data_IF_822388446946
#
_entry.id   IF_822388446946
#
_cell.length_a   1.000
_cell.length_b   1.000
_cell.length_c   1.000
_cell.angle_alpha   90.00
_cell.angle_beta   90.00
_cell.angle_gamma   90.00
#
_symmetry.space_group_name_H-M   'P 1'
#
loop_
_entity.id
_entity.type
_entity.pdbx_description
1 polymer ?
#
# COMPACT_ATOMS: atom_id res chain seq x y z
N UNK A 1 -8.19 1.66 -2.16
CA UNK A 1 -8.75 0.51 -1.27
C UNK A 1 -8.96 1.26 0.31
N UNK A 2 -10.43 0.69 0.55
CA UNK A 2 -10.58 0.92 2.01
C UNK A 2 -9.61 0.16 2.51
N UNK A 3 -9.78 -1.61 2.55
CA UNK A 3 -9.02 -2.29 3.39
C UNK A 3 -8.14 -2.96 2.10
N UNK A 4 -7.21 -3.90 3.64
CA UNK A 4 -5.84 -4.41 2.46
C UNK A 4 -5.74 -5.53 3.22
N UNK A 5 -5.00 -6.50 3.38
CA UNK A 5 -4.65 -7.70 3.77
C UNK A 5 -3.01 -7.80 4.68
N UNK A 6 -3.80 -7.17 5.77
CA UNK A 6 -2.37 -7.06 6.69
C UNK A 6 -1.92 -8.43 7.27
N UNK A 7 -0.65 -8.52 6.56
CA UNK A 7 -0.33 -10.44 6.91
C UNK A 7 0.48 -10.29 8.40
N UNK A 8 -0.30 -10.43 9.66
CA UNK A 8 0.38 -10.10 10.71
C UNK A 8 1.89 -10.64 11.14
N UNK A 9 1.86 -11.93 10.69
CA UNK A 9 2.88 -12.94 11.37
C UNK A 9 4.01 -12.65 9.74
N UNK A 10 3.44 -12.32 9.05
CA UNK A 10 4.73 -11.81 8.21
C UNK A 10 5.62 -10.46 7.74
N UNK A 11 4.55 -9.53 8.96
CA UNK A 11 4.77 -8.60 9.19
C UNK A 11 5.78 -8.43 10.70
N UNK A 12 5.19 -8.86 11.48
CA UNK A 12 6.13 -9.50 12.36
C UNK A 12 7.73 -9.40 12.47
N UNK A 13 7.77 -10.78 11.38
CA UNK A 13 8.79 -11.88 11.00
C UNK A 13 9.67 -10.23 10.36
N UNK A 14 9.00 -9.65 9.71
CA UNK A 14 10.03 -8.61 8.76
C UNK A 14 10.63 -7.61 9.14
N UNK A 15 10.14 -6.83 10.29
CA UNK A 15 9.84 -5.92 11.35
C UNK A 15 10.06 -5.92 12.08
N UNK A 16 11.00 -7.49 12.56
CA UNK A 16 11.31 -7.73 14.18
C UNK A 16 12.84 -7.23 14.71
N UNK A 17 13.24 -6.47 13.89
CA UNK A 17 14.49 -6.03 14.02
C UNK A 17 14.51 -4.32 14.05
N UNK A 18 13.62 -3.70 13.96
CA UNK A 18 13.19 -2.23 13.60
C UNK A 18 12.68 -1.77 15.33
N UNK A 19 12.95 -0.63 15.15
CA UNK A 19 13.01 0.76 15.63
C UNK A 19 10.88 0.62 16.19
N UNK A 20 9.99 0.97 16.76
CA UNK A 20 8.89 1.77 16.92
C UNK A 20 8.70 2.81 15.64
N UNK A 21 9.64 3.48 15.74
CA UNK A 21 9.76 4.76 15.28
C UNK A 21 9.27 4.04 13.78
N UNK A 22 10.56 3.29 13.76
CA UNK A 22 10.89 2.60 12.08
C UNK A 22 9.56 1.41 11.71
N UNK A 23 8.79 1.41 12.83
CA UNK A 23 7.91 0.51 12.09
C UNK A 23 7.03 1.35 11.86
N UNK A 24 6.66 2.48 12.76
CA UNK A 24 5.31 3.33 12.09
C UNK A 24 5.64 4.11 10.90
N UNK A 25 7.05 4.62 10.63
CA UNK A 25 7.17 4.48 9.09
C UNK A 25 6.78 3.54 8.02
N UNK A 26 7.38 2.62 8.08
CA UNK A 26 6.84 1.36 7.12
C UNK A 26 5.50 1.49 6.64
N UNK A 27 4.99 1.30 8.73
CA UNK A 27 3.25 1.07 8.43
C UNK A 27 2.93 2.10 7.34
N UNK A 28 3.20 3.52 7.59
CA UNK A 28 2.59 4.85 7.21
C UNK A 28 2.69 4.72 5.54
N UNK A 29 3.93 4.22 5.46
CA UNK A 29 4.27 4.13 4.05
C UNK A 29 3.63 3.14 3.02
N UNK A 30 3.28 1.85 3.95
CA UNK A 30 2.26 0.82 3.54
C UNK A 30 0.90 0.95 2.81
N UNK A 31 0.25 2.13 4.21
CA UNK A 31 -1.38 2.97 4.25
C UNK A 31 -1.25 3.81 2.70
N UNK A 32 0.03 4.57 2.54
CA UNK A 32 -0.27 5.48 1.56
C UNK A 32 -0.22 4.94 0.56
N UNK A 33 0.62 4.02 0.42
CA UNK A 33 0.94 3.17 -1.04
C UNK A 33 -0.68 2.61 -1.49
N UNK A 34 -1.52 1.66 -0.38
CA UNK A 34 -2.69 1.80 -0.65
C UNK A 34 -4.00 2.41 -0.87
N UNK A 35 -3.96 3.15 -0.19
CA UNK A 35 -4.28 4.37 0.03
C UNK A 35 -4.74 5.11 -1.36
N UNK A 36 -3.78 5.45 -2.26
CA UNK A 36 -3.14 6.02 -3.54
C UNK A 36 -3.71 4.75 -4.29
N UNK A 37 -2.88 3.70 -4.19
CA UNK A 37 -3.26 2.20 -5.26
C UNK A 37 -2.19 2.72 -6.08
N UNK A 38 -1.07 3.38 -5.75
CA UNK A 38 0.05 3.64 -7.06
C UNK A 38 1.17 3.81 -5.74
N UNK A 39 2.87 3.14 -6.79
CA UNK A 39 3.72 3.49 -6.12
C UNK A 39 4.13 4.52 -5.48
N UNK A 40 5.10 4.89 -4.63
CA UNK A 40 5.51 6.25 -3.57
C UNK A 40 6.37 7.04 -4.67
N UNK A 41 5.99 8.06 -4.72
CA UNK A 41 7.28 8.91 -5.47
C UNK A 41 8.18 8.87 -4.70
N UNK A 42 9.53 9.49 -5.89
CA UNK A 42 10.90 9.12 -5.08
C UNK A 42 11.36 10.51 -4.42
N UNK A 43 10.98 10.98 -3.89
CA UNK A 43 10.26 12.68 -2.82
C UNK A 43 10.70 12.35 -1.52
N UNK A 44 12.09 11.88 -1.12
CA UNK A 44 11.90 12.00 0.55
C UNK A 44 11.11 12.74 1.70
N UNK A 45 11.16 14.10 1.26
CA UNK A 45 10.85 15.43 2.00
C UNK A 45 8.64 15.10 2.00
N UNK A 46 8.74 15.12 0.75
CA UNK A 46 7.04 14.19 0.60
C UNK A 46 7.41 13.25 1.15
N UNK A 47 7.82 12.14 1.60
CA UNK A 47 7.45 11.25 2.17
C UNK A 47 7.46 10.87 3.56
N UNK A 48 8.57 11.52 4.01
CA UNK A 48 8.72 12.51 5.70
C UNK A 48 7.52 13.20 5.75
N UNK A 49 7.08 13.61 5.41
CA UNK A 49 5.73 14.83 5.79
C UNK A 49 4.41 13.96 6.24
N UNK A 50 4.44 12.95 5.01
CA UNK A 50 3.27 11.76 4.85
C UNK A 50 3.40 10.96 6.09
N UNK A 51 4.65 10.88 6.48
CA UNK A 51 4.52 9.75 7.59
C UNK A 51 5.15 10.08 9.23
N UNK A 52 4.90 11.86 8.78
CA UNK A 52 4.98 12.36 10.20
C UNK A 52 6.40 11.73 10.68
N UNK A 53 7.61 12.23 9.91
CA UNK A 53 8.76 11.84 9.54
C UNK A 53 9.63 12.50 9.07
N UNK A 54 9.10 14.19 9.31
CA UNK A 54 9.77 15.11 8.95
C UNK A 54 11.38 15.55 8.97
N UNK A 55 11.70 15.06 11.02
CA UNK A 55 12.88 15.25 11.51
C UNK A 55 13.74 14.13 11.53
N UNK A 56 12.89 13.24 10.62
CA UNK A 56 14.26 11.80 10.42
C UNK A 56 13.88 11.40 9.31
N UNK A 57 14.36 12.57 8.61
CA UNK A 57 14.25 11.61 6.83
C UNK A 57 15.25 10.66 6.32
N UNK A 58 16.24 10.58 7.41
CA UNK A 58 17.10 9.27 7.08
C UNK A 58 16.80 7.79 7.31
N UNK A 59 15.34 7.82 8.57
CA UNK A 59 14.73 6.12 8.91
C UNK A 59 13.79 6.54 7.66
N UNK A 60 13.00 7.06 7.18
CA UNK A 60 12.44 6.98 6.14
C UNK A 60 13.45 6.61 4.82
N UNK A 61 14.69 7.22 4.50
CA UNK A 61 15.14 6.90 3.11
C UNK A 61 15.75 5.77 4.13
N UNK A 62 16.10 4.81 4.75
CA UNK A 62 16.83 3.67 5.34
C UNK A 62 15.20 2.25 5.07
N UNK A 63 13.97 2.92 5.41
CA UNK A 63 12.61 2.08 5.30
C UNK A 63 12.35 1.98 3.71
N UNK A 64 12.66 2.72 3.13
CA UNK A 64 12.57 2.46 1.58
C UNK A 64 13.65 1.99 1.03
N UNK A 65 14.99 1.64 1.78
CA UNK A 65 16.37 1.03 1.12
C UNK A 65 15.74 -0.44 1.35
N UNK A 66 15.17 -0.49 2.65
CA UNK A 66 15.26 -2.20 3.37
C UNK A 66 14.02 -2.45 2.38
N UNK A 67 13.00 -2.30 2.32
CA UNK A 67 11.42 -3.14 1.67
C UNK A 67 11.16 -2.62 0.76
N UNK A 68 11.24 -1.68 0.07
CA UNK A 68 11.09 -1.03 -1.54
C UNK A 68 11.94 -1.27 -2.49
N UNK A 69 11.31 -1.10 -3.28
CA UNK A 69 12.57 -1.41 -4.80
C UNK A 69 12.18 0.35 -5.81
N UNK A 70 13.36 1.01 -6.13
CA UNK A 70 13.22 2.03 -6.66
C UNK A 70 13.08 1.34 -8.45
N UNK A 71 12.01 1.40 -8.84
CA UNK A 71 12.06 1.15 -10.55
C UNK A 71 11.24 2.62 -10.99
N UNK A 72 12.24 2.99 -11.99
CA UNK A 72 11.45 4.36 -12.79
C UNK A 72 11.37 5.31 -11.89
N UNK A 73 12.02 5.48 -10.91
CA UNK A 73 11.76 6.87 -10.19
C UNK A 73 10.46 6.92 -9.08
N UNK A 74 10.24 5.55 -8.98
CA UNK A 74 8.91 5.43 -8.18
C UNK A 74 9.37 4.20 -6.81
N UNK A 75 8.63 4.28 -5.83
CA UNK A 75 8.92 3.63 -5.18
C UNK A 75 8.14 2.13 -5.06
N UNK A 76 8.28 0.96 -5.53
CA UNK A 76 7.48 -0.43 -5.33
C UNK A 76 8.18 -1.28 -4.49
N UNK A 77 6.79 -1.77 -3.93
CA UNK A 77 6.84 -2.63 -3.10
C UNK A 77 6.05 -3.99 -3.81
N UNK A 78 6.35 -5.23 -3.49
CA UNK A 78 6.10 -6.24 -4.37
C UNK A 78 4.81 -6.49 -4.06
N UNK A 79 4.24 -6.73 -2.89
CA UNK A 79 3.43 -7.01 -2.35
C UNK A 79 1.91 -6.24 -2.53
N UNK A 80 2.49 -4.94 -2.38
CA UNK A 80 1.69 -3.86 -2.41
C UNK A 80 0.83 -4.02 -3.73
N UNK A 81 1.94 -4.26 -4.65
CA UNK A 81 1.28 -4.27 -6.00
C UNK A 81 1.15 -5.40 -6.23
N UNK A 82 1.18 -6.33 -5.52
CA UNK A 82 0.26 -7.77 -6.19
C UNK A 82 -1.29 -7.82 -5.87
N UNK A 83 -1.31 -6.89 -4.27
CA UNK A 83 -2.90 -6.96 -4.30
C UNK A 83 -3.72 -5.72 -4.52
N UNK A 84 -2.98 -4.52 -4.90
CA UNK A 84 -3.45 -3.63 -5.62
C UNK A 84 -3.99 -3.98 -7.06
N UNK A 85 -3.43 -4.55 -7.89
CA UNK A 85 -3.82 -5.62 -8.87
C UNK A 85 -4.77 -6.38 -9.10
N UNK A 86 -4.91 -7.34 -7.58
CA UNK A 86 -5.68 -8.15 -7.55
C UNK A 86 -6.86 -7.39 -7.10
N UNK A 87 -6.92 -6.43 -6.68
CA UNK A 87 -8.16 -5.48 -5.64
C UNK A 87 -8.65 -4.94 -7.40
N UNK A 88 -7.78 -4.41 -8.00
CA UNK A 88 -8.90 -3.43 -9.08
C UNK A 88 -9.14 -4.61 -10.00
N UNK A 89 -8.58 -5.64 -10.23
CA UNK A 89 -8.88 -6.86 -11.30
C UNK A 89 -10.47 -7.27 -10.46
N UNK A 90 -10.62 -7.19 -9.32
CA UNK A 90 -11.51 -7.76 -8.35
C UNK A 90 -12.96 -6.51 -8.71
N UNK A 91 -12.99 -5.06 -8.89
CA UNK A 91 -13.24 -4.02 -9.39
C UNK A 91 -14.21 -4.24 -10.92
N UNK A 92 -12.90 -4.59 -11.56
CA UNK A 92 -13.28 -4.17 -12.75
C UNK A 92 -14.28 -5.35 -12.93
N UNK A 93 -14.34 -6.89 -12.36
CA UNK A 93 -14.59 -7.49 -12.70
C UNK A 93 -16.16 -7.48 -12.05
N UNK A 94 -16.42 -7.19 -11.35
CA UNK A 94 -17.64 -6.82 -10.54
C UNK A 94 -18.38 -5.82 -11.65
N UNK A 95 -17.61 -4.41 -11.87
CA UNK A 95 -17.91 -3.72 -12.71
C UNK A 95 -18.77 -4.23 -14.18
N UNK A 96 -17.81 -5.23 -14.86
CA UNK A 96 -18.68 -5.97 -15.78
C UNK A 96 -20.15 -6.46 -15.66
N UNK A 97 -19.52 -7.17 -14.73
CA UNK A 97 -20.89 -8.61 -13.92
C UNK A 97 -22.20 -7.47 -13.72
N UNK A 98 -21.90 -6.52 -13.08
CA UNK A 98 -22.79 -5.38 -13.43
C UNK A 98 -23.67 -4.80 -14.16
N UNK A 99 -23.00 -4.52 -15.08
CA UNK A 99 -23.14 -3.99 -16.66
C UNK A 99 -23.61 -5.42 -17.49
N UNK A 100 -23.61 -6.21 -17.44
CA UNK A 100 -23.88 -7.49 -17.92
C UNK A 100 -24.88 -8.04 -17.43
N UNK A 101 -24.92 -8.07 -16.00
CA UNK A 101 -26.62 -8.31 -15.73
C UNK A 101 -27.83 -7.57 -15.77
N UNK A 102 -27.22 -6.25 -16.02
CA UNK A 102 -28.45 -5.72 -16.42
C UNK A 102 -29.40 -5.39 -15.19
N UNK A 103 -29.31 -5.55 -14.10
CA UNK A 103 -29.61 -5.84 -12.97
C UNK A 103 -29.55 -5.02 -11.56
N UNK A 104 -29.85 -3.93 -10.73
CA UNK A 104 -29.29 -3.37 -9.72
C UNK A 104 -29.40 -4.35 -8.72
N UNK A 105 -29.41 -5.26 -8.63
CA UNK A 105 -29.37 -5.97 -7.49
C UNK A 105 -28.79 -5.75 -6.71
N UNK A 106 -29.07 -6.22 -6.93
CA UNK A 106 -29.27 -6.12 -6.41
C UNK A 106 -28.30 -6.22 -5.57
N UNK A 107 -28.74 -6.69 -5.35
CA UNK A 107 -28.25 -6.00 -4.42
C UNK A 107 -27.63 -6.67 -4.22
N UNK A 108 -27.76 -7.21 -4.25
CA UNK A 108 -27.70 -7.54 -3.62
C UNK A 108 -26.67 -7.41 -3.19
N UNK A 109 -25.81 -7.46 -3.13
CA UNK A 109 -25.35 -7.46 -2.70
C UNK A 109 -24.46 -7.00 -2.11
N UNK A 110 -24.35 -7.07 -1.86
CA UNK A 110 -23.60 -7.11 -1.82
C UNK A 110 -22.71 -7.46 -0.88
N UNK A 111 -22.54 -7.03 -0.25
CA UNK A 111 -21.58 -7.02 -0.18
C UNK A 111 -21.27 -7.22 -0.55
#
# INVERSE_FOLDING_TARGET
MHYYQHHIGDFIKDTSYLTNEEIGIYMKLIWLYYDTEEPLPNDIFVLSMKTNARENEEAVTGILGMYFQLIDGKWHHSRCDKEIAEFQAFCAKQKANGLKGGRPKATQQEP
#
